data_IF_793155727383
#
_entry.id   IF_793155727383
#
_cell.length_a   1.000
_cell.length_b   1.000
_cell.length_c   1.000
_cell.angle_alpha   90.00
_cell.angle_beta   90.00
_cell.angle_gamma   90.00
#
_symmetry.space_group_name_H-M   'P 1'
#
loop_
_entity.id
_entity.type
_entity.pdbx_description
1 polymer ?
#
# COMPACT_ATOMS: atom_id res chain seq x y z
N UNK A 1 22.36 10.04 0.36
CA UNK A 1 22.31 8.98 1.25
C UNK A 1 22.25 7.54 1.48
N UNK A 2 21.93 7.13 0.12
CA UNK A 2 21.25 5.44 -0.02
C UNK A 2 21.93 4.73 -0.12
N UNK A 3 23.64 4.86 -0.36
CA UNK A 3 24.47 3.54 -0.54
C UNK A 3 25.16 3.50 0.91
N UNK A 4 24.59 3.64 1.82
CA UNK A 4 25.06 3.27 3.27
C UNK A 4 24.15 2.30 4.00
N UNK A 5 22.80 2.21 3.34
CA UNK A 5 21.72 1.70 3.70
C UNK A 5 21.55 0.08 2.61
N UNK A 6 21.65 0.68 1.65
CA UNK A 6 21.62 -0.59 0.60
C UNK A 6 22.80 -2.04 0.65
N UNK A 7 24.00 -1.26 1.37
CA UNK A 7 25.36 -2.28 1.80
C UNK A 7 24.53 -3.48 2.75
N UNK A 8 23.88 -3.17 4.12
CA UNK A 8 23.52 -3.77 4.75
C UNK A 8 22.13 -4.55 4.67
N UNK A 9 21.51 -4.41 3.77
CA UNK A 9 20.49 -4.78 2.99
C UNK A 9 20.45 -6.01 2.87
N UNK A 10 21.75 -5.99 1.47
CA UNK A 10 22.19 -6.98 0.34
C UNK A 10 22.81 -8.14 1.80
N UNK A 11 23.95 -8.13 2.69
CA UNK A 11 24.19 -8.64 4.03
C UNK A 11 23.20 -9.52 4.72
N UNK A 12 22.25 -9.00 4.47
CA UNK A 12 21.04 -9.49 5.25
C UNK A 12 20.29 -10.52 4.63
N UNK A 13 20.07 -10.02 3.38
CA UNK A 13 19.40 -10.84 2.37
C UNK A 13 20.17 -11.94 1.95
N UNK A 14 21.53 -12.08 1.83
CA UNK A 14 22.62 -13.00 2.02
C UNK A 14 22.38 -14.40 2.96
N UNK A 15 22.55 -13.73 4.38
CA UNK A 15 22.43 -14.65 5.38
C UNK A 15 20.46 -15.08 5.52
N UNK A 16 20.10 -14.48 4.81
CA UNK A 16 18.32 -15.21 4.91
C UNK A 16 18.39 -16.19 3.86
N UNK A 17 19.25 -16.33 2.49
CA UNK A 17 19.39 -17.12 2.14
C UNK A 17 20.41 -18.33 2.32
N UNK A 18 21.28 -18.13 2.76
CA UNK A 18 22.13 -18.80 3.81
C UNK A 18 21.50 -19.80 5.12
N UNK A 19 20.80 -18.73 5.58
CA UNK A 19 19.74 -19.95 6.59
C UNK A 19 19.03 -20.86 5.73
N UNK A 20 18.26 -20.41 5.09
CA UNK A 20 17.03 -20.95 4.35
C UNK A 20 17.64 -22.19 3.52
N UNK A 21 18.97 -22.25 2.86
CA UNK A 21 19.79 -23.32 2.58
C UNK A 21 20.44 -24.04 3.45
N UNK A 22 21.15 -24.18 4.42
CA UNK A 22 20.97 -25.25 6.04
C UNK A 22 19.80 -25.63 6.19
N UNK A 23 18.71 -25.06 6.26
CA UNK A 23 17.31 -25.39 6.92
C UNK A 23 17.00 -26.93 5.51
N UNK A 24 17.14 -25.84 4.34
CA UNK A 24 16.97 -27.48 3.05
C UNK A 24 17.86 -28.43 3.63
N UNK A 25 19.17 -28.52 3.84
CA UNK A 25 19.91 -29.18 4.03
C UNK A 25 19.88 -30.25 5.34
N UNK A 26 19.12 -29.39 6.13
CA UNK A 26 18.51 -30.82 7.18
C UNK A 26 17.64 -31.45 6.68
N UNK A 27 16.22 -30.62 6.48
CA UNK A 27 15.70 -31.11 5.66
C UNK A 27 15.74 -32.32 5.18
N UNK A 28 16.53 -32.58 3.58
CA UNK A 28 17.04 -33.45 3.29
C UNK A 28 18.03 -34.76 3.73
N UNK A 29 18.48 -34.12 4.59
CA UNK A 29 19.29 -34.87 5.68
C UNK A 29 18.64 -35.59 6.56
N UNK A 30 17.38 -35.41 6.95
CA UNK A 30 16.42 -36.32 7.80
C UNK A 30 15.85 -36.96 7.08
N UNK A 31 15.28 -36.54 5.77
CA UNK A 31 14.43 -37.56 4.75
C UNK A 31 15.56 -39.19 4.75
N UNK A 32 16.88 -38.87 4.74
CA UNK A 32 17.55 -40.15 4.70
C UNK A 32 18.24 -40.89 6.03
N UNK A 33 17.36 -40.30 7.25
CA UNK A 33 17.90 -41.04 8.01
C UNK A 33 18.03 -42.40 8.47
N UNK A 34 16.70 -42.88 8.05
CA UNK A 34 17.04 -44.54 8.00
C UNK A 34 18.38 -45.11 7.31
N UNK A 35 18.41 -44.83 6.12
CA UNK A 35 19.43 -45.23 4.94
C UNK A 35 21.02 -44.72 5.36
N UNK A 36 21.27 -43.90 6.68
CA UNK A 36 22.15 -43.41 7.01
C UNK A 36 22.93 -44.40 8.15
N UNK A 37 24.17 -44.36 8.57
CA UNK A 37 24.74 -45.02 10.02
C UNK A 37 24.61 -43.39 10.73
N UNK A 38 23.67 -44.35 11.90
CA UNK A 38 23.43 -43.09 12.84
C UNK A 38 24.52 -41.94 13.43
N UNK A 39 25.58 -42.45 13.67
CA UNK A 39 26.21 -41.51 13.89
C UNK A 39 27.41 -40.52 13.13
N UNK A 40 27.04 -40.96 11.87
CA UNK A 40 27.48 -40.50 10.71
C UNK A 40 26.65 -39.49 10.48
N UNK A 41 24.82 -39.66 10.73
CA UNK A 41 24.03 -38.82 10.39
C UNK A 41 23.65 -37.81 11.63
N UNK A 42 24.51 -37.81 13.12
CA UNK A 42 23.74 -37.62 14.02
C UNK A 42 25.30 -36.47 13.87
N UNK A 43 26.31 -36.90 13.70
CA UNK A 43 27.61 -35.47 13.47
C UNK A 43 27.40 -34.55 12.20
N UNK A 44 27.04 -35.22 11.12
CA UNK A 44 26.66 -34.04 10.02
C UNK A 44 25.46 -33.50 9.90
N UNK A 45 24.56 -33.59 10.95
CA UNK A 45 23.26 -32.90 11.70
C UNK A 45 24.05 -31.83 12.49
N UNK A 46 24.79 -32.38 13.20
CA UNK A 46 25.37 -31.43 14.30
C UNK A 46 26.33 -29.72 13.67
N UNK A 47 27.20 -30.47 12.84
CA UNK A 47 27.45 -29.49 11.78
C UNK A 47 26.59 -28.69 11.15
N UNK A 48 25.78 -29.14 10.37
CA UNK A 48 24.30 -28.03 9.93
C UNK A 48 24.00 -27.12 11.04
N UNK A 49 23.34 -27.93 12.15
CA UNK A 49 22.80 -27.06 13.01
C UNK A 49 23.70 -26.04 13.75
N UNK A 50 25.05 -26.50 13.94
CA UNK A 50 26.25 -25.29 14.29
C UNK A 50 26.24 -24.19 13.00
N UNK A 51 26.18 -24.16 11.96
CA UNK A 51 26.20 -23.39 11.01
C UNK A 51 25.21 -22.54 10.83
N UNK A 52 23.95 -23.52 10.71
CA UNK A 52 22.76 -22.84 11.15
C UNK A 52 22.72 -21.30 12.17
N UNK A 53 22.73 -22.18 13.52
CA UNK A 53 22.92 -21.17 14.43
C UNK A 53 24.08 -19.94 14.61
N UNK A 54 24.99 -20.00 13.70
CA UNK A 54 25.83 -19.02 13.17
C UNK A 54 25.31 -18.14 12.46
N UNK A 55 24.75 -18.72 11.91
CA UNK A 55 23.79 -17.26 10.33
C UNK A 55 23.29 -16.76 11.27
N UNK A 56 21.71 -17.49 11.91
CA UNK A 56 20.64 -17.16 12.90
C UNK A 56 21.46 -15.93 13.87
N UNK A 57 22.41 -16.25 15.01
CA UNK A 57 23.20 -15.09 15.62
C UNK A 57 23.33 -13.94 14.87
N UNK A 58 24.33 -13.81 13.85
CA UNK A 58 24.25 -12.64 12.82
C UNK A 58 23.16 -12.32 12.64
N UNK A 59 21.90 -12.70 12.24
CA UNK A 59 20.91 -12.38 11.76
C UNK A 59 20.65 -11.48 12.76
N UNK A 60 20.31 -11.67 13.92
CA UNK A 60 19.96 -11.55 15.55
C UNK A 60 20.77 -9.67 15.82
N UNK A 61 21.97 -9.61 15.27
CA UNK A 61 22.66 -8.91 15.47
C UNK A 61 22.26 -7.76 14.41
N UNK A 62 22.10 -8.22 12.98
CA UNK A 62 20.96 -6.91 12.73
C UNK A 62 19.46 -6.51 12.53
N UNK A 63 19.09 -7.38 13.53
CA UNK A 63 17.73 -7.25 13.72
C UNK A 63 17.36 -5.67 14.70
N UNK A 64 18.35 -5.49 15.44
CA UNK A 64 18.08 -3.94 16.02
C UNK A 64 18.07 -2.85 15.57
N UNK A 65 19.59 -2.99 14.88
CA UNK A 65 19.05 -1.44 13.89
C UNK A 65 18.34 -1.37 12.63
N UNK A 66 18.10 -2.39 12.02
CA UNK A 66 17.11 -2.50 10.95
C UNK A 66 15.63 -2.06 11.80
N UNK A 67 15.44 -2.03 13.13
CA UNK A 67 14.09 -1.90 13.72
C UNK A 67 14.42 -0.23 13.95
N UNK A 68 15.49 0.05 14.59
CA UNK A 68 15.80 1.54 14.93
C UNK A 68 15.26 2.37 13.16
N UNK A 69 15.77 1.73 12.15
CA UNK A 69 15.74 2.41 10.46
C UNK A 69 14.54 2.56 10.22
N UNK A 70 13.76 1.45 10.49
CA UNK A 70 12.07 1.44 10.33
C UNK A 70 11.29 2.34 11.52
N UNK A 71 12.07 2.72 12.33
CA UNK A 71 11.34 3.52 13.48
C UNK A 71 11.44 4.87 12.90
N UNK A 72 13.15 5.12 12.06
CA UNK A 72 12.69 6.62 11.68
C UNK A 72 11.97 6.62 10.23
N UNK A 73 12.59 6.04 9.88
CA UNK A 73 11.45 5.90 8.31
C UNK A 73 9.89 6.46 8.56
N UNK A 74 9.15 5.49 9.56
CA UNK A 74 8.00 5.88 10.23
C UNK A 74 7.29 7.32 10.52
N UNK A 75 8.24 8.08 11.65
CA UNK A 75 8.85 9.03 11.64
C UNK A 75 8.97 10.25 10.52
N UNK A 76 9.34 9.78 9.61
CA UNK A 76 9.49 10.65 8.57
C UNK A 76 8.63 10.84 7.50
N UNK A 77 7.83 9.50 7.37
CA UNK A 77 6.71 9.52 7.01
C UNK A 77 5.62 9.98 7.64
N UNK A 78 5.12 10.26 8.89
CA UNK A 78 4.07 11.01 9.43
C UNK A 78 4.30 12.28 9.43
N UNK A 79 5.50 12.88 8.93
CA UNK A 79 6.21 14.37 9.60
C UNK A 79 5.95 14.27 7.81
N UNK A 80 6.04 14.07 6.89
CA UNK A 80 5.98 14.38 5.32
C UNK A 80 4.01 14.53 5.18
N UNK A 81 3.48 13.26 5.68
CA UNK A 81 1.94 13.35 5.47
C UNK A 81 1.69 14.29 6.48
N UNK A 82 1.76 14.86 7.42
CA UNK A 82 1.19 16.16 8.36
C UNK A 82 1.38 17.04 6.95
N UNK A 83 2.96 17.46 6.46
CA UNK A 83 3.09 18.23 5.80
C UNK A 83 2.01 18.60 4.61
N UNK A 84 1.94 17.02 4.14
CA UNK A 84 0.94 17.34 2.86
C UNK A 84 -0.83 17.71 3.06
N UNK A 85 -0.75 17.40 4.32
CA UNK A 85 -2.38 17.32 5.14
C UNK A 85 -2.05 19.43 4.79
N UNK A 86 -1.30 19.74 5.80
CA UNK A 86 -1.37 21.37 5.56
C UNK A 86 -0.97 22.04 4.30
N UNK A 87 -0.46 21.57 3.49
CA UNK A 87 -0.52 22.20 2.08
C UNK A 87 -1.52 22.04 1.27
N UNK A 88 -2.27 20.68 1.34
CA UNK A 88 -3.86 20.63 0.88
C UNK A 88 -4.24 21.66 1.07
N UNK A 89 -4.32 21.61 2.72
CA UNK A 89 -5.68 23.15 3.21
C UNK A 89 -5.00 24.28 2.62
N UNK A 90 -3.64 24.16 2.66
CA UNK A 90 -3.36 25.97 1.98
C UNK A 90 -3.70 25.92 0.81
N UNK A 91 -3.82 24.82 -0.47
CA UNK A 91 -4.34 24.77 -1.96
C UNK A 91 -5.95 25.11 -2.00
N UNK A 92 -6.80 24.33 -0.97
CA UNK A 92 -7.82 23.99 -0.79
C UNK A 92 -8.23 26.17 -0.06
N UNK A 93 -7.82 26.80 0.65
CA UNK A 93 -7.55 28.01 0.86
C UNK A 93 -7.76 28.65 -0.40
N UNK A 94 -6.53 28.57 -0.93
CA UNK A 94 -5.89 29.12 -2.02
C UNK A 94 -7.24 29.87 -3.45
N UNK A 95 -7.43 28.34 -3.06
CA UNK A 95 -8.67 27.74 -4.67
C UNK A 95 -9.69 28.51 -4.47
N UNK A 96 -10.13 28.62 -3.29
CA UNK A 96 -11.44 29.44 -2.61
C UNK A 96 -11.28 31.03 -2.77
N UNK A 97 -9.93 31.86 -2.50
CA UNK A 97 -10.33 32.91 -2.16
C UNK A 97 -10.02 33.14 -4.08
N UNK A 98 -9.02 32.55 -4.72
CA UNK A 98 -9.33 32.95 -6.14
C UNK A 98 -10.19 32.84 -6.59
N UNK A 99 -11.13 31.55 -6.37
CA UNK A 99 -13.06 31.34 -6.68
C UNK A 99 -13.44 32.91 -6.29
N UNK A 100 -13.67 33.74 -5.20
CA UNK A 100 -13.79 34.81 -4.38
C UNK A 100 -13.74 35.96 -5.40
N UNK A 101 -12.69 35.63 -6.18
CA UNK A 101 -11.96 36.99 -6.58
C UNK A 101 -11.05 38.07 -5.90
N UNK A 102 -10.36 37.83 -4.65
CA UNK A 102 -9.46 38.25 -3.99
C UNK A 102 -8.10 38.27 -4.97
N UNK A 103 -7.93 37.60 -5.82
CA UNK A 103 -6.94 37.74 -6.49
C UNK A 103 -7.18 37.93 -8.38
N UNK A 104 -6.09 39.05 -9.21
CA UNK A 104 -6.12 39.14 -10.70
C UNK A 104 -6.37 37.40 -11.13
N UNK A 105 -7.13 37.25 -11.71
CA UNK A 105 -7.26 35.62 -12.53
C UNK A 105 -5.82 34.79 -12.35
N UNK A 106 -5.16 35.52 -13.65
CA UNK A 106 -3.52 35.16 -13.76
C UNK A 106 -2.90 34.57 -12.47
N UNK A 107 -2.88 35.95 -11.45
CA UNK A 107 -2.12 35.94 -10.55
C UNK A 107 -2.36 34.82 -9.70
N UNK A 108 -4.27 34.50 -9.24
CA UNK A 108 -4.30 33.26 -8.48
C UNK A 108 -4.22 32.18 -8.89
N UNK A 109 -4.26 31.73 -10.36
CA UNK A 109 -4.42 30.49 -11.11
C UNK A 109 -2.33 30.34 -10.64
N UNK A 110 -1.91 30.94 -11.10
CA UNK A 110 -0.37 30.75 -10.99
C UNK A 110 -0.15 30.64 -9.26
N UNK A 111 -0.64 31.14 -8.45
CA UNK A 111 -0.13 30.52 -7.12
C UNK A 111 -0.93 29.18 -6.66
N UNK A 112 -2.20 28.70 -7.41
CA UNK A 112 -2.89 27.67 -7.84
C UNK A 112 -1.69 26.67 -8.15
N UNK A 113 -1.55 27.27 -8.95
CA UNK A 113 -0.62 25.73 -9.60
C UNK A 113 0.98 25.63 -8.81
N UNK A 114 1.42 26.86 -8.16
CA UNK A 114 2.89 26.50 -7.59
C UNK A 114 2.23 25.52 -6.14
N UNK A 115 1.23 25.77 -5.73
CA UNK A 115 0.54 24.87 -4.30
C UNK A 115 0.39 23.87 -4.63
N UNK A 116 -0.29 23.70 -5.78
CA UNK A 116 -0.17 22.32 -6.08
C UNK A 116 1.06 21.64 -6.62
N UNK A 117 1.64 22.11 -7.35
CA UNK A 117 2.96 21.44 -7.65
C UNK A 117 3.45 21.07 -6.10
N UNK A 118 3.77 22.17 -4.94
CA UNK A 118 4.15 22.00 -3.86
C UNK A 118 3.63 20.19 -3.18
N UNK A 119 2.15 20.23 -3.59
CA UNK A 119 1.49 19.21 -2.75
C UNK A 119 1.71 17.49 -3.71
N UNK A 120 1.93 17.96 -4.75
CA UNK A 120 2.83 16.67 -5.65
C UNK A 120 3.99 16.19 -5.01
N UNK A 121 4.68 17.07 -4.96
CA UNK A 121 6.21 17.05 -5.06
C UNK A 121 6.19 16.23 -2.97
N UNK A 122 5.46 16.59 -2.20
CA UNK A 122 5.12 16.05 -1.16
C UNK A 122 4.65 14.40 -0.72
N UNK A 123 3.61 14.45 -1.77
CA UNK A 123 2.90 13.06 -2.00
C UNK A 123 3.90 12.02 -2.80
N UNK A 124 4.96 12.83 -3.64
CA UNK A 124 5.29 11.96 -4.14
C UNK A 124 6.97 11.12 -2.90
N UNK A 125 6.96 12.29 -2.23
CA UNK A 125 7.80 12.09 -0.81
C UNK A 125 7.33 11.11 0.08
N UNK A 126 5.66 11.24 0.32
CA UNK A 126 5.35 10.24 0.84
C UNK A 126 4.85 8.83 0.48
N UNK A 127 4.75 8.34 -0.66
CA UNK A 127 5.00 7.45 -1.47
C UNK A 127 6.67 6.30 -1.59
N UNK A 128 7.48 7.38 -1.92
CA UNK A 128 8.45 6.54 -1.89
C UNK A 128 9.23 6.34 -0.41
N UNK A 129 8.71 7.53 0.92
CA UNK A 129 9.14 6.81 2.10
C UNK A 129 8.03 5.12 2.72
N UNK A 130 7.17 5.34 2.12
CA UNK A 130 5.75 4.15 2.41
C UNK A 130 6.43 3.07 1.58
N UNK A 131 7.11 3.09 0.71
CA UNK A 131 7.41 2.04 -0.36
C UNK A 131 9.17 1.48 0.51
N UNK A 132 9.95 2.36 0.71
CA UNK A 132 11.26 1.83 1.53
C UNK A 132 10.59 1.50 2.74
N UNK A 133 9.99 1.80 3.76
CA UNK A 133 9.06 1.29 4.92
C UNK A 133 8.52 -0.04 4.65
N UNK A 134 7.65 -0.28 3.59
CA UNK A 134 7.56 -1.62 3.37
C UNK A 134 8.71 -3.01 2.98
N UNK A 135 9.36 -2.44 2.12
CA UNK A 135 10.37 -3.27 1.75
C UNK A 135 11.04 -3.37 3.06
N UNK A 136 11.20 -2.26 4.06
CA UNK A 136 12.19 -2.64 5.34
C UNK A 136 11.43 -3.57 6.15
N UNK A 137 10.18 -3.75 6.46
CA UNK A 137 9.43 -4.40 7.10
C UNK A 137 9.27 -5.83 6.62
N UNK A 138 8.87 -6.01 5.33
CA UNK A 138 9.49 -7.22 4.79
C UNK A 138 10.76 -7.96 4.70
N UNK A 139 11.87 -7.22 5.13
CA UNK A 139 13.16 -7.53 5.21
C UNK A 139 13.51 -7.75 7.13
N UNK A 140 12.82 -7.15 7.60
CA UNK A 140 12.92 -7.47 9.12
C UNK A 140 11.43 -8.92 9.11
N UNK A 141 10.69 -8.97 8.63
CA UNK A 141 9.62 -10.79 8.98
C UNK A 141 10.71 -11.45 8.35
N UNK A 142 11.18 -11.48 7.21
CA UNK A 142 12.19 -12.22 6.91
C UNK A 142 13.34 -13.06 7.76
N UNK A 143 13.85 -11.72 8.06
CA UNK A 143 15.17 -11.88 9.09
C UNK A 143 14.59 -12.45 10.19
N UNK A 144 13.66 -12.17 11.02
CA UNK A 144 13.09 -12.84 12.07
C UNK A 144 12.62 -14.25 12.63
N UNK A 145 12.40 -14.60 11.01
CA UNK A 145 12.07 -16.00 10.93
C UNK A 145 10.75 -16.05 11.50
N UNK A 146 10.09 -15.34 11.46
CA UNK A 146 8.78 -15.99 11.97
C UNK A 146 7.40 -16.29 10.84
N UNK A 147 7.24 -17.43 10.24
CA UNK A 147 6.14 -17.60 9.50
C UNK A 147 5.18 -16.87 9.46
N UNK A 148 4.80 -15.58 9.12
CA UNK A 148 3.53 -15.11 8.91
C UNK A 148 3.13 -14.98 8.07
N UNK A 149 2.83 -16.15 7.28
CA UNK A 149 1.75 -16.07 5.66
C UNK A 149 0.71 -16.15 6.60
N UNK A 150 -0.02 -14.80 6.16
CA UNK A 150 -1.57 -15.23 6.73
C UNK A 150 -2.32 -16.33 5.54
N UNK A 151 -2.51 -17.68 6.63
CA UNK A 151 -3.10 -18.71 5.68
C UNK A 151 -4.74 -17.65 5.99
N UNK A 152 -5.10 -17.55 4.81
CA UNK A 152 -6.40 -17.01 4.47
C UNK A 152 -7.50 -18.30 5.38
N UNK A 153 -7.76 -17.78 6.41
CA UNK A 153 -9.13 -18.26 7.98
C UNK A 153 -9.80 -18.87 6.86
N UNK A 154 -10.33 -19.81 6.24
CA UNK A 154 -11.48 -19.93 5.41
C UNK A 154 -12.82 -19.71 6.64
N UNK A 155 -13.49 -18.56 6.03
CA UNK A 155 -14.58 -18.86 7.07
C UNK A 155 -15.44 -19.93 7.49
N UNK A 156 -15.22 -19.95 9.16
CA UNK A 156 -15.43 -20.99 9.87
C UNK A 156 -17.57 -20.76 9.64
N UNK A 157 -18.18 -21.56 9.09
CA UNK A 157 -19.40 -21.64 8.78
C UNK A 157 -20.15 -21.69 9.96
N UNK A 158 -20.58 -20.97 10.93
CA UNK A 158 -21.61 -20.58 11.74
C UNK A 158 -22.30 -22.01 11.78
N UNK A 159 -22.46 -22.88 11.57
CA UNK A 159 -23.80 -24.05 11.56
C UNK A 159 -24.37 -24.10 13.28
N UNK A 160 -24.81 -23.24 13.61
CA UNK A 160 -25.89 -23.18 14.97
C UNK A 160 -26.93 -24.98 14.74
N UNK A 161 -26.09 -25.58 15.46
CA UNK A 161 -26.68 -27.05 15.35
C UNK A 161 -27.33 -26.91 17.08
N UNK A 162 -28.44 -27.44 17.24
CA UNK A 162 -29.60 -26.83 18.54
C UNK A 162 -29.01 -28.34 19.46
N UNK A 163 -28.86 -28.20 20.48
CA UNK A 163 -28.29 -29.17 21.45
C UNK A 163 -29.97 -30.07 21.86
N UNK A 164 -30.01 -31.26 21.72
CA UNK A 164 -31.03 -31.95 22.28
C UNK A 164 -30.45 -33.20 23.00
N UNK A 165 -31.34 -33.71 24.02
CA UNK A 165 -30.38 -34.41 25.15
C UNK A 165 -30.70 -36.10 24.98
N UNK A 166 -29.91 -36.31 25.59
CA UNK A 166 -29.25 -38.19 25.90
C UNK A 166 -29.89 -39.45 26.18
N UNK A 167 -29.55 -40.27 25.59
CA UNK A 167 -29.59 -41.61 26.19
C UNK A 167 -29.76 -42.82 25.18
N UNK A 168 -29.70 -44.28 25.96
CA UNK A 168 -28.52 -44.62 26.32
C UNK A 168 -27.84 -46.03 25.14
N UNK A 169 -26.48 -46.61 25.54
CA UNK A 169 -26.23 -47.46 24.86
C UNK A 169 -27.04 -49.11 25.12
N UNK A 170 -26.41 -50.47 24.21
CA UNK A 170 -25.77 -51.25 24.89
C UNK A 170 -24.40 -51.53 24.59
N UNK A 171 -23.74 -52.30 25.12
CA UNK A 171 -22.63 -53.14 25.40
C UNK A 171 -23.08 -54.91 24.00
N UNK A 172 -22.17 -55.19 23.40
CA UNK A 172 -21.56 -56.28 24.19
C UNK A 172 -20.95 -57.09 22.35
N UNK A 173 -19.61 -57.36 23.13
CA UNK A 173 -18.91 -58.61 22.38
C UNK A 173 -17.95 -59.21 21.13
N UNK A 174 -16.61 -58.70 21.40
CA UNK A 174 -15.87 -59.47 20.39
C UNK A 174 -16.00 -61.16 20.47
N UNK A 175 -15.77 -61.89 19.74
CA UNK A 175 -13.75 -62.61 19.65
C UNK A 175 -12.92 -62.92 18.87
N UNK A 176 -11.66 -62.75 19.13
CA UNK A 176 -10.43 -63.94 18.76
C UNK A 176 -10.58 -64.80 17.16
N UNK A 177 -9.55 -64.30 16.67
CA UNK A 177 -8.13 -64.84 16.05
C UNK A 177 -8.26 -65.78 14.87
N UNK A 178 -7.19 -66.60 14.20
CA UNK A 178 -6.09 -66.25 14.46
C UNK A 178 -5.20 -66.06 12.51
N UNK A 179 -3.96 -65.59 13.01
CA UNK A 179 -2.75 -66.36 12.04
C UNK A 179 -3.23 -66.96 10.71
N UNK A 180 -2.18 -66.63 9.65
CA UNK A 180 -1.65 -67.15 9.00
C UNK A 180 -0.09 -66.44 8.09
N UNK A 181 1.20 -66.97 8.93
CA UNK A 181 1.95 -67.43 7.73
C UNK A 181 2.55 -66.75 6.47
N UNK A 182 3.71 -66.66 6.08
CA UNK A 182 4.14 -65.99 4.35
C UNK A 182 5.08 -66.18 4.80
N UNK A 183 6.55 -66.54 4.60
CA UNK A 183 7.59 -66.76 3.74
C UNK A 183 7.57 -66.08 2.47
N UNK A 184 8.56 -64.83 1.87
CA UNK A 184 8.67 -64.94 0.64
C UNK A 184 9.73 -63.47 0.48
N UNK A 185 11.35 -64.01 0.99
CA UNK A 185 12.02 -64.62 -0.62
C UNK A 185 12.80 -62.99 -1.24
N UNK A 186 13.63 -62.56 -0.85
CA UNK A 186 14.67 -62.48 -2.03
C UNK A 186 14.77 -61.42 -3.10
N UNK A 187 15.34 -60.39 -3.42
CA UNK A 187 16.54 -60.60 -4.50
C UNK A 187 17.25 -58.65 -3.46
N UNK A 188 18.73 -58.86 -3.47
CA UNK A 188 19.67 -57.87 -3.50
C UNK A 188 19.58 -57.80 -5.07
N UNK A 189 20.33 -56.58 -5.63
CA UNK A 189 21.75 -56.64 -6.26
C UNK A 189 22.96 -55.65 -5.75
N UNK A 190 24.21 -55.99 -5.95
CA UNK A 190 25.43 -55.23 -5.58
C UNK A 190 25.22 -54.84 -7.31
N UNK A 191 26.45 -53.78 -7.42
CA UNK A 191 27.20 -53.38 -8.49
C UNK A 191 27.20 -51.32 -8.50
N UNK A 192 28.25 -51.55 -8.75
CA UNK A 192 29.07 -50.65 -9.14
C UNK A 192 29.27 -48.91 -7.91
N UNK A 193 30.68 -48.43 -7.46
CA UNK A 193 31.50 -48.10 -7.80
C UNK A 193 31.91 -46.77 -8.34
N UNK A 194 33.02 -46.31 -7.54
CA UNK A 194 33.72 -45.37 -7.80
C UNK A 194 33.70 -44.23 -8.59
N UNK A 195 33.23 -43.04 -7.45
CA UNK A 195 34.71 -42.65 -7.70
C UNK A 195 34.98 -40.94 -8.36
N UNK A 196 35.01 -39.92 -7.36
CA UNK A 196 35.54 -38.83 -8.10
C UNK A 196 36.35 -37.93 -6.51
N UNK A 197 37.74 -37.49 -7.37
CA UNK A 197 38.09 -37.10 -6.33
C UNK A 197 38.41 -35.78 -6.44
N UNK A 198 39.29 -34.85 -5.92
CA UNK A 198 39.67 -33.48 -5.57
C UNK A 198 40.09 -32.80 -6.61
N UNK A 199 39.81 -31.63 -6.94
CA UNK A 199 40.88 -30.57 -7.09
C UNK A 199 40.30 -28.71 -7.33
N UNK A 200 41.17 -28.04 -6.43
CA UNK A 200 41.29 -26.98 -6.60
C UNK A 200 40.64 -25.19 -7.47
N UNK A 201 40.33 -24.12 -6.62
CA UNK A 201 41.82 -23.30 -6.34
C UNK A 201 42.80 -22.88 -7.34
N UNK A 202 42.03 -21.88 -8.06
CA UNK A 202 43.03 -20.51 -8.64
C UNK A 202 41.86 -19.33 -9.34
N UNK A 203 41.49 -18.28 -9.19
CA UNK A 203 42.10 -17.09 -9.00
C UNK A 203 42.36 -16.77 -10.17
N UNK A 204 41.84 -16.27 -11.10
CA UNK A 204 42.24 -14.67 -11.77
C UNK A 204 41.25 -13.99 -12.21
N UNK A 205 41.53 -12.73 -12.39
CA UNK A 205 40.83 -11.23 -12.75
C UNK A 205 40.16 -11.34 -13.31
N UNK A 206 39.52 -9.60 -14.38
CA UNK A 206 38.62 -9.41 -15.33
C UNK A 206 39.05 -8.47 -16.48
N UNK A 207 38.16 -8.72 -17.52
CA UNK A 207 38.51 -7.14 -18.32
C UNK A 207 37.71 -6.14 -18.28
N UNK A 208 38.65 -4.56 -18.53
CA UNK A 208 37.99 -3.74 -18.64
C UNK A 208 37.03 -3.19 -19.10
N UNK A 209 36.08 -2.08 -18.67
CA UNK A 209 35.28 -0.81 -19.97
C UNK A 209 35.58 -0.28 -21.40
N UNK A 210 34.73 -0.50 -22.01
CA UNK A 210 35.19 0.29 -23.21
C UNK A 210 34.02 1.78 -23.61
N UNK A 211 34.09 2.86 -23.25
CA UNK A 211 33.36 3.71 -23.85
C UNK A 211 33.57 4.11 -25.47
N UNK A 212 32.20 4.00 -26.03
CA UNK A 212 32.36 5.66 -26.99
C UNK A 212 31.07 5.59 -28.00
N UNK A 213 30.74 6.71 -27.65
CA UNK A 213 29.93 7.86 -28.76
C UNK A 213 30.32 7.53 -30.25
N UNK A 214 29.49 7.71 -30.90
CA UNK A 214 29.38 8.44 -32.24
C UNK A 214 27.74 8.17 -32.42
N UNK A 215 27.27 9.90 -32.97
CA UNK A 215 26.43 10.62 -33.33
C UNK A 215 25.67 9.72 -34.87
N UNK A 216 24.53 9.62 -35.07
CA UNK A 216 23.68 9.85 -36.39
C UNK A 216 22.67 10.63 -36.55
N UNK A 217 22.46 11.58 -36.78
CA UNK A 217 21.59 12.38 -37.45
C UNK A 217 19.98 11.58 -37.81
N UNK A 218 19.04 13.28 -37.67
CA UNK A 218 17.59 13.09 -38.43
C UNK A 218 17.43 13.11 -39.99
N UNK A 219 16.29 13.00 -40.75
CA UNK A 219 15.60 13.83 -40.97
C UNK A 219 14.13 12.80 -40.86
N UNK A 220 13.28 14.07 -40.89
CA UNK A 220 11.73 14.05 -41.91
C UNK A 220 10.23 13.57 -41.20
N UNK A 221 9.90 14.77 -40.88
CA UNK A 221 8.37 15.20 -41.33
C UNK A 221 7.32 14.54 -42.37
N UNK A 222 6.20 13.88 -42.13
CA UNK A 222 5.26 14.87 -43.23
C UNK A 222 4.23 15.28 -42.33
N UNK A 223 3.67 16.12 -42.68
CA UNK A 223 2.32 17.31 -42.15
C UNK A 223 0.99 16.22 -42.83
N UNK A 224 -0.07 16.00 -42.14
CA UNK A 224 -1.29 16.10 -42.79
C UNK A 224 -2.55 16.43 -41.61
N UNK A 225 -3.23 17.13 -41.90
CA UNK A 225 -4.46 17.78 -41.36
C UNK A 225 -5.64 16.73 -41.34
N UNK A 226 -6.05 16.89 -40.01
CA UNK A 226 -7.43 16.69 -40.16
C UNK A 226 -8.43 17.13 -38.77
N UNK A 227 -9.15 18.59 -39.19
CA UNK A 227 -10.06 19.03 -38.06
C UNK A 227 -11.62 17.95 -38.33
N UNK A 228 -12.24 18.01 -37.44
CA UNK A 228 -13.57 17.61 -36.95
C UNK A 228 -14.23 16.32 -36.80
N UNK A 229 -14.82 15.64 -36.53
CA UNK A 229 -15.93 15.42 -35.97
C UNK A 229 -16.56 13.75 -35.13
N UNK A 230 -17.14 13.84 -34.17
CA UNK A 230 -17.82 12.40 -33.42
C UNK A 230 -17.85 12.82 -32.28
N UNK A 231 -18.39 13.01 -31.23
CA UNK A 231 -18.56 12.23 -30.08
C UNK A 231 -19.15 10.62 -30.60
N UNK A 232 -19.22 9.81 -29.25
CA UNK A 232 -19.73 8.63 -29.42
C UNK A 232 -20.11 8.69 -27.56
N UNK A 233 -21.37 8.59 -27.76
CA UNK A 233 -21.70 7.77 -26.17
C UNK A 233 -21.57 6.62 -25.64
N UNK A 234 -21.18 6.47 -24.65
CA UNK A 234 -21.71 5.03 -23.84
C UNK A 234 -20.94 4.19 -23.89
N UNK A 235 -20.30 3.59 -23.02
CA UNK A 235 -20.15 2.36 -22.84
C UNK A 235 -19.08 2.05 -21.31
N UNK A 236 -20.02 1.24 -20.31
CA UNK A 236 -19.60 1.00 -19.01
C UNK A 236 -18.27 0.10 -19.18
N UNK A 237 -17.18 0.55 -18.29
CA UNK A 237 -16.68 -0.51 -17.78
C UNK A 237 -16.67 -0.69 -16.02
N UNK A 238 -16.58 -1.39 -15.16
CA UNK A 238 -16.98 -1.71 -13.73
C UNK A 238 -14.94 -2.37 -14.06
N UNK A 239 -14.59 -1.14 -12.60
CA UNK A 239 -13.31 -1.93 -12.04
C UNK A 239 -11.65 -2.07 -13.44
N UNK A 240 -10.84 -0.92 -12.59
CA UNK A 240 -10.05 -0.90 -12.34
C UNK A 240 -9.77 1.21 -11.81
N UNK A 241 -9.28 0.94 -10.49
CA UNK A 241 -8.67 2.27 -9.74
C UNK A 241 -7.29 2.33 -10.25
N UNK A 242 -7.67 2.91 -11.49
CA UNK A 242 -5.73 3.42 -11.97
C UNK A 242 -6.48 4.99 -11.41
N UNK A 243 -4.98 5.28 -10.68
CA UNK A 243 -4.84 6.39 -9.64
C UNK A 243 -4.01 7.57 -10.72
N UNK A 244 -5.15 7.81 -11.61
CA UNK A 244 -4.53 9.05 -12.46
C UNK A 244 -5.96 9.82 -12.73
N UNK A 245 -6.53 10.60 -11.17
CA UNK A 245 -6.87 11.65 -11.03
C UNK A 245 -6.89 12.15 -10.52
N UNK A 246 -5.43 12.88 -10.94
CA UNK A 246 -5.11 14.34 -10.45
C UNK A 246 -5.39 15.07 -11.89
N UNK A 247 -7.22 15.41 -11.70
CA UNK A 247 -7.69 16.19 -12.55
C UNK A 247 -6.88 17.31 -13.13
N UNK A 248 -6.28 18.24 -14.16
CA UNK A 248 -5.63 19.35 -13.19
C UNK A 248 -6.66 20.65 -13.33
N UNK A 249 -5.66 21.22 -12.38
CA UNK A 249 -6.02 22.12 -11.25
C UNK A 249 -7.40 23.14 -12.23
N UNK A 250 -7.30 23.52 -13.42
CA UNK A 250 -8.41 23.94 -13.84
C UNK A 250 -9.82 23.00 -13.85
N UNK A 251 -9.55 21.73 -14.15
CA UNK A 251 -11.23 21.19 -13.96
C UNK A 251 -11.39 21.10 -12.54
N UNK A 252 -10.77 20.94 -11.61
CA UNK A 252 -11.01 21.10 -10.27
C UNK A 252 -11.66 22.65 -10.05
N UNK A 253 -10.79 23.88 -10.50
CA UNK A 253 -11.68 25.04 -10.10
C UNK A 253 -12.78 25.37 -10.95
N UNK A 254 -12.91 24.45 -12.21
CA UNK A 254 -14.09 24.66 -12.90
C UNK A 254 -15.39 24.08 -12.16
N UNK A 255 -14.97 22.97 -11.52
CA UNK A 255 -15.75 21.80 -10.77
C UNK A 255 -16.21 22.40 -9.20
N UNK A 256 -15.70 22.99 -8.45
CA UNK A 256 -15.61 23.36 -7.32
C UNK A 256 -16.69 24.79 -7.78
N UNK A 257 -16.09 26.02 -8.62
CA UNK A 257 -16.94 26.69 -8.86
C UNK A 257 -18.48 26.42 -9.70
N UNK A 258 -19.01 25.23 -10.53
CA UNK A 258 -20.05 24.64 -10.63
C UNK A 258 -20.39 23.82 -9.14
N UNK A 259 -19.75 23.07 -8.47
CA UNK A 259 -20.44 23.18 -7.11
C UNK A 259 -21.14 24.56 -6.31
N UNK A 260 -20.28 25.17 -6.21
CA UNK A 260 -20.76 26.77 -5.64
C UNK A 260 -21.60 27.72 -6.69
N UNK A 261 -21.96 27.12 -8.09
CA UNK A 261 -22.94 27.60 -8.66
C UNK A 261 -24.33 26.91 -8.60
N UNK A 262 -24.23 25.75 -7.92
CA UNK A 262 -24.55 24.55 -7.65
C UNK A 262 -25.95 25.12 -6.52
N UNK A 263 -27.02 25.94 -6.91
CA UNK A 263 -27.92 25.80 -6.00
C UNK A 263 -27.58 27.31 -4.86
N UNK A 264 -27.22 28.08 -5.40
CA UNK A 264 -28.13 29.38 -4.68
C UNK A 264 -28.84 30.00 -6.41
N UNK A 265 -29.80 29.31 -6.28
CA UNK A 265 -30.77 30.33 -6.82
C UNK A 265 -30.40 31.87 -6.95
N UNK A 266 -30.07 32.49 -7.71
CA UNK A 266 -30.05 33.97 -7.74
C UNK A 266 -31.26 34.03 -7.16
N UNK A 267 -31.58 35.08 -5.16
CA UNK A 267 -33.30 35.17 -5.41
C UNK A 267 -33.58 36.02 -6.57
N UNK A 268 -34.68 35.97 -7.07
CA UNK A 268 -35.26 37.14 -8.08
C UNK A 268 -35.44 38.30 -7.91
N UNK A 269 -34.84 38.85 -8.97
CA UNK A 269 -34.37 39.99 -8.73
C UNK A 269 -35.60 41.04 -8.15
N UNK A 270 -35.97 41.48 -6.78
CA UNK A 270 -36.97 41.77 -6.33
C UNK A 270 -36.50 43.38 -7.43
N UNK A 271 -37.18 43.45 -8.39
CA UNK A 271 -38.01 44.78 -8.71
C UNK A 271 -39.12 45.09 -8.15
N UNK A 272 -38.65 45.88 -7.23
CA UNK A 272 -39.27 46.63 -5.62
C UNK A 272 -40.65 47.20 -6.37
N UNK A 273 -41.31 46.74 -6.60
CA UNK A 273 -42.80 47.35 -7.57
C UNK A 273 -43.55 45.84 -7.54
N UNK A 274 -44.22 46.14 -5.94
CA UNK A 274 -45.39 45.02 -5.76
C UNK A 274 -45.50 44.70 -4.42
N UNK A 275 -44.43 43.94 -3.43
CA UNK A 275 -44.51 43.73 -2.10
C UNK A 275 -45.52 44.48 -1.35
N UNK A 276 -46.63 44.71 -0.85
CA UNK A 276 -47.34 45.18 -0.23
C UNK A 276 -47.45 44.96 1.29
N UNK A 277 -46.89 46.23 1.77
CA UNK A 277 -46.57 46.68 3.56
C UNK A 277 -47.36 45.92 4.39
N UNK A 278 -47.10 44.30 4.39
CA UNK A 278 -48.39 43.79 5.55
C UNK A 278 -47.95 43.74 6.88
N UNK A 279 -46.20 43.78 7.04
CA UNK A 279 -45.66 43.62 8.70
C UNK A 279 -45.90 44.99 9.56
N UNK A 280 -47.28 45.01 10.65
CA UNK A 280 -47.53 45.86 11.22
C UNK A 280 -46.58 46.26 12.30
N UNK A 281 -45.51 47.54 13.16
CA UNK A 281 -44.83 47.89 13.81
C UNK A 281 -45.61 47.65 15.03
N UNK A 282 -45.18 47.04 16.10
CA UNK A 282 -46.14 47.63 17.61
C UNK A 282 -45.74 49.12 18.19
N UNK A 283 -44.54 49.38 18.39
CA UNK A 283 -44.45 51.04 18.81
C UNK A 283 -44.93 51.83 18.41
N UNK A 284 -45.24 51.92 16.75
CA UNK A 284 -45.14 52.99 16.19
C UNK A 284 -46.48 52.83 15.13
N UNK A 285 -46.83 51.25 14.47
CA UNK A 285 -48.17 51.13 14.04
C UNK A 285 -48.09 51.34 12.07
N UNK A 286 -46.76 51.80 11.81
CA UNK A 286 -45.93 51.80 10.35
C UNK A 286 -46.09 50.35 9.92
N UNK A 287 -46.61 50.46 8.61
CA UNK A 287 -46.61 48.99 7.78
C UNK A 287 -45.24 49.30 7.24
N UNK A 288 -44.29 47.98 7.38
CA UNK A 288 -43.32 47.50 6.75
C UNK A 288 -42.91 46.50 6.22
N UNK A 289 -42.23 45.82 5.25
CA UNK A 289 -42.05 44.96 4.43
C UNK A 289 -42.16 43.18 5.04
N UNK A 290 -42.07 42.25 4.81
CA UNK A 290 -42.07 41.25 5.25
C UNK A 290 -40.65 41.02 6.07
N UNK A 291 -39.83 41.46 4.81
CA UNK A 291 -38.25 40.88 5.06
C UNK A 291 -37.75 41.86 6.00
N UNK A 292 -38.20 42.76 6.06
CA UNK A 292 -37.68 43.91 7.20
C UNK A 292 -37.32 43.35 8.79
N UNK A 293 -36.64 43.96 9.32
CA UNK A 293 -36.29 42.86 10.71
C UNK A 293 -36.52 44.38 11.85
N UNK A 294 -36.25 45.11 11.34
CA UNK A 294 -36.84 46.87 12.03
C UNK A 294 -37.62 47.74 11.36
N UNK A 295 -38.19 47.91 11.74
CA UNK A 295 -39.12 49.54 11.02
C UNK A 295 -38.68 50.47 11.05
N UNK A 296 -38.93 50.75 9.93
CA UNK A 296 -38.36 51.96 9.19
C UNK A 296 -38.39 53.49 9.60
N UNK A 297 -39.34 53.60 10.34
CA UNK A 297 -39.93 54.95 11.51
C UNK A 297 -39.32 55.02 12.66
N UNK A 298 -39.62 53.93 13.48
CA UNK A 298 -38.97 53.87 15.10
C UNK A 298 -37.66 53.38 14.89
N UNK A 299 -37.22 52.41 14.29
CA UNK A 299 -36.27 51.03 14.25
C UNK A 299 -36.34 50.62 15.60
N UNK A 300 -37.37 50.38 15.88
CA UNK A 300 -38.11 48.94 16.15
C UNK A 300 -38.10 47.64 16.38
N UNK A 301 -37.89 46.40 16.87
CA UNK A 301 -37.45 45.24 15.93
C UNK A 301 -39.25 44.67 15.69
N UNK A 302 -39.22 44.37 14.29
CA UNK A 302 -40.30 43.80 14.03
C UNK A 302 -40.15 42.00 14.30
N UNK A 303 -41.39 41.45 15.14
CA UNK A 303 -41.26 39.95 14.89
C UNK A 303 -41.91 39.47 13.99
N UNK A 304 -41.01 39.08 12.79
CA UNK A 304 -41.08 37.77 12.05
C UNK A 304 -41.11 36.76 12.30
N UNK A 305 -42.19 36.23 12.38
CA UNK A 305 -41.56 34.57 12.25
C UNK A 305 -42.66 34.12 10.99
#
# INVERSE_FOLDING_TARGET
MTNAMTVPADEIRGLIEERERYEGWLTALEARRGATPGHVFDRVRADYDTRLQGVRDRLAEHVGPLQAAEADLARRYDEVSRSLGERQDQLAELELRTLVGEFAADEGERRVQEAAAAVRELDGARRSTSEELTELRALLQRAGGSPSGPSPEAPVALTGEIRGPAAPAPDAAAPAAPAADRMAERAAPSGLADAFDAAARDELAPPAATTSQAAQTAPSTPAADRRAAGWPSGQQVAGAADDESFVGTGQRLDALAASLGGAVAPPPAASGAGQERTLRCQDCGEMNYPTEWYCERCGGELAAM
#
